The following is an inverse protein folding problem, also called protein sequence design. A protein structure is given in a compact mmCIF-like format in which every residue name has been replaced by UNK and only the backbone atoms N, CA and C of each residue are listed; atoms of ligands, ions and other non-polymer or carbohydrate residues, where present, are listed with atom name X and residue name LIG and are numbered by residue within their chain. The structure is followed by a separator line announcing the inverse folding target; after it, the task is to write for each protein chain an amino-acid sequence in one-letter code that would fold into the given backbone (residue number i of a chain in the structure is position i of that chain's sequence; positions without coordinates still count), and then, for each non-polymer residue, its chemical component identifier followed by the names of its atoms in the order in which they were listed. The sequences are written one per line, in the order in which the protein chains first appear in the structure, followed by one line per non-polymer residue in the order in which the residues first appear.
data_IF_330225910162
#
_entry.id   IF_330225910162
#
_cell.length_a   1.000
_cell.length_b   1.000
_cell.length_c   1.000
_cell.angle_alpha   90.00
_cell.angle_beta   90.00
_cell.angle_gamma   90.00
#
_symmetry.space_group_name_H-M   'P 1'
#
loop_
_entity.id
_entity.type
_entity.pdbx_description
1 polymer ?
#
# COMPACT_ATOMS: atom_id res chain seq x y z
N UNK A 1 -2.81 4.66 -17.74
CA UNK A 1 -2.77 3.92 -16.07
C UNK A 1 -1.44 3.77 -15.59
N UNK A 2 -0.50 2.88 -16.43
CA UNK A 2 0.70 3.03 -16.04
C UNK A 2 1.30 4.75 -15.80
N UNK A 3 1.15 5.73 -16.11
CA UNK A 3 1.76 6.78 -16.33
C UNK A 3 1.39 8.09 -15.13
N UNK A 4 -0.29 7.45 -15.28
CA UNK A 4 -0.72 8.21 -13.97
C UNK A 4 0.26 8.22 -12.88
N UNK A 5 -0.31 6.09 -12.48
CA UNK A 5 0.72 5.62 -10.96
C UNK A 5 2.10 5.96 -10.73
N UNK A 6 3.10 6.27 -12.32
CA UNK A 6 4.12 6.78 -11.60
C UNK A 6 4.41 8.36 -11.60
N UNK A 7 3.53 9.19 -12.11
CA UNK A 7 3.50 10.80 -11.42
C UNK A 7 2.82 10.62 -9.69
N UNK A 8 2.06 10.31 -9.74
CA UNK A 8 1.61 9.92 -8.54
C UNK A 8 2.62 9.05 -7.23
N UNK A 9 3.30 8.19 -8.11
CA UNK A 9 4.44 8.04 -7.32
C UNK A 9 5.90 8.80 -6.70
N UNK A 10 5.98 9.39 -7.78
CA UNK A 10 6.90 10.57 -7.90
C UNK A 10 6.37 11.82 -6.60
N UNK A 11 4.83 12.28 -6.62
CA UNK A 11 4.76 12.98 -6.22
C UNK A 11 4.62 12.52 -4.68
N UNK A 12 4.18 10.98 -4.22
CA UNK A 12 4.31 10.54 -3.61
C UNK A 12 6.23 10.72 -2.36
N UNK A 13 6.91 10.72 -3.60
CA UNK A 13 8.48 10.35 -3.63
C UNK A 13 8.64 12.04 -2.67
N UNK A 14 8.26 13.12 -3.43
CA UNK A 14 8.47 14.15 -3.37
C UNK A 14 8.40 14.77 -2.09
N UNK A 15 6.49 14.69 -1.74
CA UNK A 15 5.59 14.92 -0.53
C UNK A 15 5.66 14.19 0.48
N UNK A 16 5.74 13.09 0.52
CA UNK A 16 6.18 12.12 1.57
C UNK A 16 6.70 10.94 1.33
N UNK A 17 7.92 11.27 1.41
CA UNK A 17 8.64 10.37 1.38
C UNK A 17 9.12 9.13 2.25
N UNK A 18 8.73 9.36 3.37
CA UNK A 18 8.54 8.26 4.22
C UNK A 18 7.38 7.43 3.99
N UNK A 19 6.45 7.54 3.22
CA UNK A 19 5.26 6.88 3.07
C UNK A 19 5.78 6.16 1.67
N UNK A 20 6.40 6.92 0.74
CA UNK A 20 7.09 6.27 -0.61
C UNK A 20 7.96 5.33 0.22
N UNK A 21 9.22 5.60 0.97
CA UNK A 21 10.36 4.46 1.65
C UNK A 21 9.46 3.10 1.78
N UNK A 22 8.52 3.48 3.04
CA UNK A 22 7.56 2.45 3.17
C UNK A 22 6.82 1.29 1.91
N UNK A 23 6.23 2.35 1.00
CA UNK A 23 5.62 1.72 0.28
C UNK A 23 6.59 0.85 -1.41
N UNK A 24 7.57 1.42 -1.50
CA UNK A 24 8.30 0.83 -1.98
C UNK A 24 8.84 -0.48 -1.64
N UNK A 25 9.42 -0.13 -0.24
CA UNK A 25 10.09 -1.46 0.69
C UNK A 25 9.08 -2.38 0.51
N UNK A 26 7.87 -3.21 0.76
CA UNK A 26 7.05 -3.58 0.95
C UNK A 26 5.70 -3.98 -0.01
N UNK A 27 5.77 -3.05 -0.86
CA UNK A 27 4.32 -3.36 -2.06
C UNK A 27 3.78 -4.55 -2.32
N UNK A 28 4.92 -5.54 -2.62
CA UNK A 28 4.60 -6.87 -2.74
C UNK A 28 3.91 -7.77 -1.53
N UNK A 29 4.46 -7.19 -0.34
CA UNK A 29 3.85 -8.00 0.67
C UNK A 29 2.67 -7.28 0.86
N UNK A 30 2.25 -6.02 0.83
CA UNK A 30 0.70 -5.67 1.09
C UNK A 30 0.08 -6.07 0.19
N UNK A 31 0.09 -5.77 -1.24
CA UNK A 31 -0.34 -6.20 -2.26
C UNK A 31 -1.17 -7.37 -2.01
N UNK A 32 -0.27 -8.70 -1.95
CA UNK A 32 -0.40 -9.96 -1.53
C UNK A 32 -1.34 -10.41 0.14
N UNK A 33 -1.12 -9.53 0.81
CA UNK A 33 -1.91 -9.42 2.11
C UNK A 33 -3.56 -8.64 1.51
N UNK A 34 -3.53 -7.55 0.42
CA UNK A 34 -4.85 -7.03 0.60
C UNK A 34 -5.93 -8.11 -0.50
N UNK A 35 -5.23 -8.73 -1.40
CA UNK A 35 -5.51 -9.44 -2.26
C UNK A 35 -5.88 -11.23 -1.24
N UNK A 36 -5.19 -11.39 -0.45
CA UNK A 36 -5.59 -12.82 0.35
C UNK A 36 -6.91 -12.48 1.31
N UNK A 37 -6.75 -10.93 1.26
CA UNK A 37 -7.94 -10.96 3.14
C UNK A 37 -9.26 -10.95 2.58
N UNK A 38 -9.80 -11.68 3.41
CA UNK A 38 -11.08 -12.22 3.08
C UNK A 38 -12.29 -11.35 3.54
N UNK A 39 -11.95 -10.21 4.28
CA UNK A 39 -13.01 -9.43 4.89
C UNK A 39 -12.34 -7.92 4.59
N UNK A 40 -13.55 -7.05 4.24
CA UNK A 40 -13.78 -5.61 3.76
C UNK A 40 -13.35 -4.53 4.06
N UNK A 41 -13.42 -4.79 5.49
CA UNK A 41 -12.98 -3.50 6.80
C UNK A 41 -11.85 -4.02 7.76
N UNK A 42 -10.52 -4.33 7.22
CA UNK A 42 -9.59 -4.70 8.40
C UNK A 42 -8.88 -3.69 8.69
N UNK A 43 -7.93 -3.68 10.21
CA UNK A 43 -7.56 -2.89 10.70
C UNK A 43 -5.86 -3.01 10.39
N UNK A 44 -5.05 -2.44 9.41
CA UNK A 44 -3.91 -2.27 9.15
C UNK A 44 -3.24 -3.19 9.75
N UNK A 45 -2.96 -3.75 10.97
CA UNK A 45 -2.48 -5.15 11.80
C UNK A 45 -2.94 -6.16 11.72
N UNK A 46 -4.23 -6.58 11.14
CA UNK A 46 -5.36 -7.14 10.93
C UNK A 46 -4.64 -8.12 9.59
N UNK A 47 -4.51 -6.61 8.73
CA UNK A 47 -4.15 -7.34 7.02
C UNK A 47 -2.25 -7.55 7.05
N UNK A 48 -1.62 -7.20 7.92
CA UNK A 48 -0.58 -7.21 8.22
C UNK A 48 -0.23 -8.69 9.00
N UNK A 49 -1.09 -9.10 9.74
CA UNK A 49 -0.41 -10.40 10.64
C UNK A 49 -1.19 -11.40 9.83
N UNK A 50 -2.01 -10.95 8.64
CA UNK A 50 -2.65 -12.23 7.53
C UNK A 50 -1.04 -12.77 6.65
N UNK A 51 -0.03 -12.29 6.85
CA UNK A 51 1.21 -12.87 6.02
C UNK A 51 1.80 -13.13 6.83
N UNK A 52 2.41 -14.77 6.69
CA UNK A 52 2.99 -15.20 7.33
C UNK A 52 4.21 -14.52 7.15
N UNK A 53 5.15 -14.18 8.66
CA UNK A 53 5.93 -14.22 8.73
C UNK A 53 6.82 -12.67 8.20
N UNK A 54 5.72 -11.42 8.12
CA UNK A 54 5.79 -10.05 7.82
C UNK A 54 6.82 -9.53 8.11
N UNK A 55 8.40 -8.90 6.99
CA UNK A 55 9.08 -8.54 6.95
C UNK A 55 8.93 -6.78 7.31
N UNK A 56 7.78 -6.41 7.02
CA UNK A 56 7.40 -4.88 7.37
C UNK A 56 7.16 -4.79 9.12
N UNK A 57 7.63 -3.77 10.01
CA UNK A 57 7.27 -3.89 11.07
C UNK A 57 5.69 -2.96 10.84
N UNK A 58 4.74 -3.39 11.91
CA UNK A 58 3.59 -2.22 12.12
C UNK A 58 3.38 -1.27 11.42
N UNK A 59 4.59 -0.07 12.12
CA UNK A 59 4.54 1.10 11.39
C UNK A 59 4.72 1.20 10.15
N UNK A 60 5.55 0.56 9.48
CA UNK A 60 6.23 0.50 8.06
C UNK A 60 5.04 0.20 7.35
N UNK A 61 3.84 -0.75 7.27
CA UNK A 61 2.81 -0.94 7.07
C UNK A 61 2.31 -0.63 6.76
N UNK A 62 1.52 0.19 8.00
CA UNK A 62 0.45 1.07 8.05
C UNK A 62 0.77 2.55 7.31
N UNK A 63 2.14 2.69 7.22
CA UNK A 63 2.68 3.54 6.37
C UNK A 63 2.82 3.28 4.88
N UNK A 64 2.61 1.96 4.68
CA UNK A 64 2.77 1.40 2.86
C UNK A 64 1.08 1.46 2.58
N UNK A 65 0.52 1.30 3.15
CA UNK A 65 -1.44 1.33 3.33
C UNK A 65 -1.90 2.84 3.29
N UNK A 66 -1.36 3.46 3.96
CA UNK A 66 -1.36 5.10 3.46
C UNK A 66 -1.11 5.27 2.28
N UNK A 67 0.12 4.60 2.20
CA UNK A 67 0.57 5.62 1.03
C UNK A 67 -0.06 5.22 -0.51
N UNK A 68 -0.77 3.76 -0.20
CA UNK A 68 -1.99 3.67 -1.40
C UNK A 68 -3.15 4.25 -1.10
N UNK A 69 -3.69 4.15 0.17
CA UNK A 69 -4.70 5.61 0.47
C UNK A 69 -4.80 6.85 -0.58
N UNK A 70 -3.24 7.89 -0.17
CA UNK A 70 -2.96 8.39 -1.07
C UNK A 70 -2.87 8.62 -2.42
N UNK A 71 -2.79 7.43 -3.21
CA UNK A 71 -2.72 7.04 -4.15
C UNK A 71 -4.16 6.58 -4.64
N UNK A 72 -5.54 6.49 -3.66
CA UNK A 72 -6.57 6.31 -3.87
C UNK A 72 -6.81 5.00 -4.17
N UNK A 73 -6.04 4.02 -4.22
CA UNK A 73 -6.23 2.50 -4.44
C UNK A 73 -6.80 2.09 -3.40
N UNK A 74 -6.96 2.34 -2.06
CA UNK A 74 -7.66 1.68 -1.02
C UNK A 74 -8.38 3.14 -0.42
N UNK A 75 -9.23 2.63 -0.17
CA UNK A 75 -9.62 3.96 1.31
C UNK A 75 -9.70 3.35 2.81
N UNK A 76 -10.07 4.59 3.12
CA UNK A 76 -10.32 3.98 4.69
C UNK A 76 -11.48 4.74 5.39
N UNK A 77 -12.45 3.17 5.69
CA UNK A 77 -13.12 3.57 6.59
C UNK A 77 -13.53 3.81 7.61
N UNK A 78 -12.70 4.08 8.46
CA UNK A 78 -12.43 5.08 9.20
C UNK A 78 -11.39 5.00 9.87
N UNK A 79 -11.07 6.64 10.31
CA UNK A 79 -9.66 7.32 10.95
C UNK A 79 -9.39 7.02 12.54
N UNK A 80 -8.55 6.53 12.98
CA UNK A 80 -8.74 6.41 14.31
C UNK A 80 -7.52 6.42 14.75
N UNK A 81 -6.79 7.67 15.72
CA UNK A 81 -5.36 6.94 16.70
C UNK A 81 -4.79 6.08 16.82
N UNK A 82 -4.01 5.80 15.99
CA UNK A 82 -3.20 4.29 15.87
C UNK A 82 -3.78 2.88 15.24
N UNK A 83 -5.18 3.57 14.82
CA UNK A 83 -6.11 1.93 14.31
C UNK A 83 -6.88 2.36 13.17
N UNK A 84 -6.08 2.85 12.11
CA UNK A 84 -7.31 2.92 10.92
C UNK A 84 -7.85 1.60 10.33
N UNK A 85 -9.40 1.67 10.34
CA UNK A 85 -9.91 0.57 9.31
C UNK A 85 -9.82 0.93 8.01
N UNK A 86 -9.00 0.57 7.13
CA UNK A 86 -8.78 0.49 5.60
C UNK A 86 -10.38 -0.33 5.39
N UNK A 87 -10.68 0.21 3.61
CA UNK A 87 -11.65 0.01 3.07
C UNK A 87 -11.08 -0.77 2.00
N UNK A 88 -11.63 -2.25 1.69
CA UNK A 88 -10.73 -3.35 0.67
C UNK A 88 -11.95 -3.29 -0.38
N UNK A 89 -13.11 -2.93 -0.08
CA UNK A 89 -14.58 -3.32 -1.24
C UNK A 89 -13.99 -2.93 -2.49
N UNK A 90 -13.11 -1.07 -2.36
CA UNK A 90 -13.06 -0.24 -3.53
C UNK A 90 -11.43 -0.78 -4.39
N UNK A 91 -10.90 -1.87 -3.51
CA UNK A 91 -9.56 -2.10 -3.89
C UNK A 91 -9.81 -1.66 -5.57
N UNK A 92 -8.87 -0.72 -6.20
CA UNK A 92 -8.64 -0.91 -7.73
C UNK A 92 -6.84 -2.02 -7.96
N UNK A 93 -7.63 -3.08 -7.93
CA UNK A 93 -6.66 -4.17 -8.17
C UNK A 93 -5.98 -3.69 -9.46
N UNK A 94 -5.93 -3.17 -10.63
CA UNK A 94 -5.75 -2.85 -11.80
C UNK A 94 -4.59 -2.17 -11.86
N UNK A 95 -4.94 -0.65 -10.72
CA UNK A 95 -4.30 0.52 -10.43
C UNK A 95 -2.98 0.00 -9.29
N UNK A 96 -3.75 -1.18 -8.29
CA UNK A 96 -2.33 -1.88 -7.66
C UNK A 96 -1.31 -2.91 -7.86
N UNK A 97 -1.75 -3.44 -9.44
CA UNK A 97 -0.85 -4.87 -10.27
C UNK A 97 -0.03 -3.20 -10.98
N UNK A 98 -0.36 -2.37 -11.32
CA UNK A 98 0.74 -1.40 -12.44
C UNK A 98 1.90 -0.69 -11.44
N UNK A 99 1.09 -0.52 -10.15
CA UNK A 99 1.92 0.38 -8.37
C UNK A 99 3.44 -0.71 -8.68
N UNK A 100 2.98 -1.68 -8.66
CA UNK A 100 4.19 -3.09 -8.29
C UNK A 100 4.47 -3.07 -9.67
N UNK A 101 4.32 -2.97 -11.12
CA UNK A 101 4.91 -3.15 -12.08
C UNK A 101 6.37 -1.32 -12.12
N UNK A 102 5.43 -0.51 -11.48
CA UNK A 102 6.16 0.95 -11.76
C UNK A 102 7.62 0.56 -10.26
N UNK A 103 6.71 0.04 -9.69
CA UNK A 103 8.21 0.01 -8.24
C UNK A 103 9.24 -0.72 -8.86
N UNK A 104 8.95 -2.14 -9.37
CA UNK A 104 9.77 -2.84 -9.48
C UNK A 104 10.56 -2.87 -11.09
N UNK A 105 10.08 -2.12 -11.84
CA UNK A 105 10.69 -1.69 -13.31
C UNK A 105 12.00 -0.52 -12.20
N UNK A 106 11.57 0.66 -11.44
CA UNK A 106 12.38 1.69 -10.89
C UNK A 106 13.51 0.75 -10.25
N UNK A 107 12.98 -0.58 -9.45
CA UNK A 107 14.18 -1.16 -8.61
C UNK A 107 15.19 -1.96 -9.55
N UNK A 108 14.76 -2.25 -10.83
CA UNK A 108 15.85 -2.65 -11.77
C UNK A 108 16.78 -2.17 -12.77
N UNK A 109 16.89 -0.37 -11.98
CA UNK A 109 17.56 0.28 -12.63
C UNK A 109 18.49 0.94 -11.79
N UNK A 110 18.84 0.71 -10.67
CA UNK A 110 19.92 0.76 -9.76
C UNK A 110 20.85 -0.41 -9.63
#
# INVERSE_FOLDING_TARGET
MEGEVERELQYLQAHNPKLYGALTAHINEVAAAIEAYPRHYPLGTQVRDAVDSPSADTRSYGQALTGLVKMGIIDVYTERVNSNRYDLTNCDYPRLRALQECIAANRGSE
#
